data_IF_817504892125
#
_entry.id   IF_817504892125
#
_cell.length_a   1.000
_cell.length_b   1.000
_cell.length_c   1.000
_cell.angle_alpha   90.00
_cell.angle_beta   90.00
_cell.angle_gamma   90.00
#
_symmetry.space_group_name_H-M   'P 1'
#
loop_
_entity.id
_entity.type
_entity.pdbx_description
1 polymer ?
#
# COMPACT_ATOMS: atom_id res chain seq x y z
N UNK A 1 -7.44 18.80 -5.57
CA UNK A 1 -7.06 17.56 -5.12
C UNK A 1 -7.82 18.41 -3.50
N UNK A 2 -8.60 17.39 -3.07
CA UNK A 2 -9.32 17.86 -1.62
C UNK A 2 -9.06 16.83 -0.66
N UNK A 3 -9.13 17.05 0.75
CA UNK A 3 -8.60 15.84 1.93
C UNK A 3 -10.19 15.85 2.61
N UNK A 4 -10.74 14.81 2.96
CA UNK A 4 -12.14 14.14 2.88
C UNK A 4 -11.85 13.47 4.13
N UNK A 5 -12.65 13.80 5.11
CA UNK A 5 -13.14 12.75 6.98
C UNK A 5 -13.92 12.25 6.33
N UNK A 6 -13.87 10.71 5.83
CA UNK A 6 -15.13 10.12 6.27
C UNK A 6 -15.61 9.48 7.59
N UNK A 7 -16.56 10.06 7.57
CA UNK A 7 -17.62 9.52 9.53
C UNK A 7 -17.33 8.09 9.68
N UNK A 8 -17.15 7.91 10.93
CA UNK A 8 -17.25 6.23 11.30
C UNK A 8 -16.39 6.14 12.31
N UNK A 9 -16.40 5.01 13.29
CA UNK A 9 -14.90 4.61 14.14
C UNK A 9 -14.43 3.35 13.84
N UNK A 10 -13.07 3.90 13.59
CA UNK A 10 -12.19 5.53 13.46
C UNK A 10 -13.11 6.03 12.12
N UNK A 11 -12.99 7.52 12.14
CA UNK A 11 -13.00 8.30 10.82
C UNK A 11 -11.98 7.90 10.01
N UNK A 12 -12.22 7.99 8.82
CA UNK A 12 -10.54 7.82 7.96
C UNK A 12 -10.47 9.26 7.00
N UNK A 13 -9.36 9.11 6.97
CA UNK A 13 -8.72 10.32 6.36
C UNK A 13 -8.44 9.83 5.08
N UNK A 14 -9.26 10.13 3.49
CA UNK A 14 -8.44 10.21 2.50
C UNK A 14 -8.37 11.95 1.91
N UNK A 15 -7.48 11.40 0.62
CA UNK A 15 -7.12 12.89 -0.14
C UNK A 15 -7.85 12.22 -2.04
N UNK A 16 -8.41 13.25 -2.33
CA UNK A 16 -9.67 12.44 -3.53
C UNK A 16 -9.13 13.87 -4.32
N UNK A 17 -9.31 13.45 -5.71
CA UNK A 17 -9.27 14.37 -6.79
C UNK A 17 -9.79 13.46 -7.83
N UNK A 18 -10.24 14.44 -9.08
CA UNK A 18 -10.52 13.63 -10.55
C UNK A 18 -11.58 13.24 -10.64
N UNK A 19 -12.18 12.52 -11.84
CA UNK A 19 -13.14 11.90 -11.63
C UNK A 19 -13.37 10.24 -12.77
N UNK A 20 -14.42 9.47 -12.76
CA UNK A 20 -14.07 8.03 -13.59
C UNK A 20 -14.68 7.41 -12.73
N UNK A 21 -13.61 6.15 -13.03
CA UNK A 21 -13.65 5.07 -12.03
C UNK A 21 -12.30 5.18 -11.08
N UNK A 22 -12.62 4.34 -10.15
CA UNK A 22 -11.65 4.71 -8.80
C UNK A 22 -10.49 4.29 -8.79
N UNK A 23 -9.36 5.08 -8.56
CA UNK A 23 -8.02 4.40 -8.59
C UNK A 23 -7.92 4.30 -7.06
N UNK A 24 -7.76 3.55 -6.17
CA UNK A 24 -7.26 3.98 -4.77
C UNK A 24 -6.36 3.01 -4.53
N UNK A 25 -5.20 4.13 -3.26
CA UNK A 25 -4.19 3.77 -3.20
C UNK A 25 -3.74 3.60 -1.69
N UNK A 26 -2.83 2.37 -1.36
CA UNK A 26 -3.10 2.23 -0.23
C UNK A 26 -1.65 1.95 0.40
N UNK A 27 -1.34 3.03 1.39
CA UNK A 27 0.25 2.41 1.58
C UNK A 27 0.67 1.94 2.81
N UNK A 28 2.17 1.63 2.86
CA UNK A 28 3.55 1.02 3.50
C UNK A 28 2.94 1.36 4.96
N UNK A 29 3.75 0.56 5.86
CA UNK A 29 3.56 0.67 7.35
C UNK A 29 4.06 1.69 7.85
N UNK A 30 4.81 2.37 6.37
CA UNK A 30 6.00 3.54 7.28
C UNK A 30 5.17 5.21 6.54
N UNK A 31 4.03 5.06 5.65
CA UNK A 31 3.58 5.71 4.93
C UNK A 31 2.50 6.36 5.22
N UNK A 32 1.74 7.39 4.42
CA UNK A 32 0.51 7.94 5.36
C UNK A 32 0.28 8.49 3.07
N UNK A 33 -1.20 8.96 3.16
CA UNK A 33 -2.08 9.23 1.85
C UNK A 33 -1.09 10.58 1.20
N UNK A 34 -0.43 10.71 1.75
CA UNK A 34 0.59 11.49 0.95
C UNK A 34 1.89 11.46 0.16
N UNK A 35 1.89 10.01 0.48
CA UNK A 35 3.17 9.01 -0.78
C UNK A 35 2.94 8.84 -1.63
N UNK A 36 1.26 8.86 -2.16
CA UNK A 36 0.88 8.86 -3.29
C UNK A 36 0.74 9.91 -4.02
N UNK A 37 1.45 11.50 -3.83
CA UNK A 37 1.10 12.65 -4.62
C UNK A 37 1.63 12.72 -6.10
N UNK A 38 2.40 11.97 -6.65
CA UNK A 38 2.66 12.20 -7.63
C UNK A 38 1.96 11.06 -8.76
N UNK A 39 0.98 10.32 -8.39
CA UNK A 39 0.31 8.95 -8.94
C UNK A 39 -1.08 9.79 -8.66
N UNK A 40 -1.43 10.34 -7.69
CA UNK A 40 -2.36 11.66 -7.77
C UNK A 40 -2.63 12.37 -9.13
N UNK A 41 -1.66 13.35 -8.94
CA UNK A 41 -1.11 14.06 -9.81
C UNK A 41 -1.37 13.27 -11.66
N UNK A 42 -0.82 12.28 -11.23
CA UNK A 42 -0.55 11.76 -12.95
C UNK A 42 -2.38 11.01 -13.20
N UNK A 43 -3.08 10.53 -12.61
CA UNK A 43 -3.87 9.40 -13.01
C UNK A 43 -5.64 10.31 -12.56
N UNK A 44 -5.44 11.66 -11.88
CA UNK A 44 -6.47 12.99 -11.52
C UNK A 44 -7.12 12.94 -12.80
N UNK A 45 -6.77 13.27 -14.44
CA UNK A 45 -7.39 13.34 -15.31
C UNK A 45 -7.84 13.02 -15.99
N UNK A 46 -7.90 10.80 -15.64
CA UNK A 46 -8.61 10.08 -16.05
C UNK A 46 -9.28 9.08 -15.17
N UNK A 47 -9.30 9.23 -13.60
CA UNK A 47 -9.24 8.26 -12.87
C UNK A 47 -10.49 9.22 -11.82
N UNK A 48 -11.06 9.29 -10.73
CA UNK A 48 -10.96 9.43 -9.47
C UNK A 48 -10.12 8.96 -8.83
N UNK A 49 -9.33 9.63 -8.19
CA UNK A 49 -8.06 8.94 -7.62
C UNK A 49 -8.23 9.15 -5.78
N UNK A 50 -8.33 8.19 -5.37
CA UNK A 50 -8.45 8.25 -3.97
C UNK A 50 -6.93 7.43 -3.36
N UNK A 51 -6.54 8.31 -2.55
CA UNK A 51 -5.02 7.64 -1.52
C UNK A 51 -5.98 8.02 -0.27
N UNK A 52 -5.36 6.85 0.74
CA UNK A 52 -6.44 6.56 1.94
C UNK A 52 -5.15 6.73 3.39
N UNK A 53 -5.58 7.51 4.41
CA UNK A 53 -4.69 6.97 5.69
C UNK A 53 -5.30 5.77 5.77
N UNK A 54 -4.42 4.42 6.01
CA UNK A 54 -5.39 3.60 6.55
C UNK A 54 -5.46 4.32 8.54
N UNK A 55 -6.73 3.14 9.24
CA UNK A 55 -6.79 3.20 10.44
C UNK A 55 -5.37 3.61 11.21
N UNK A 56 -5.60 4.93 12.28
CA UNK A 56 -4.29 4.83 12.95
C UNK A 56 -2.77 5.16 12.40
N UNK A 57 -3.51 5.93 11.43
CA UNK A 57 -2.29 6.58 10.06
C UNK A 57 -2.68 7.80 9.78
N UNK A 58 -1.67 8.80 9.76
CA UNK A 58 -2.08 9.87 9.16
C UNK A 58 -3.47 11.12 9.69
N UNK A 59 -4.17 11.39 9.04
CA UNK A 59 -5.11 11.98 9.84
C UNK A 59 -6.62 11.17 9.73
N UNK A 60 -6.43 9.77 10.05
CA UNK A 60 -7.33 9.21 10.58
C UNK A 60 -6.96 8.78 11.75
N UNK A 61 -7.90 8.58 12.36
CA UNK A 61 -8.43 8.39 13.67
C UNK A 61 -7.93 6.64 14.47
N UNK A 62 -7.30 6.98 15.66
CA UNK A 62 -6.56 5.53 16.31
C UNK A 62 -7.95 4.87 16.63
N UNK A 63 -7.69 3.51 16.29
CA UNK A 63 -9.20 2.56 17.28
C UNK A 63 -8.34 1.62 18.55
N UNK A 64 -9.07 1.07 18.66
CA UNK A 64 -9.00 0.41 19.94
C UNK A 64 -8.89 -0.47 19.64
N UNK A 65 -8.33 -1.94 20.55
CA UNK A 65 -7.42 -3.26 20.48
C UNK A 65 -6.78 -3.41 19.37
N UNK A 66 -6.44 -4.54 18.74
CA UNK A 66 -5.26 -4.92 18.28
C UNK A 66 -5.29 -4.09 16.62
N UNK A 67 -4.63 -4.37 16.00
CA UNK A 67 -4.67 -4.11 13.96
C UNK A 67 -5.50 -5.14 13.48
N UNK A 68 -6.55 -5.37 12.70
CA UNK A 68 -6.95 -6.71 12.12
C UNK A 68 -7.49 -6.31 10.74
N UNK A 69 -7.27 -6.45 9.49
CA UNK A 69 -7.16 -6.49 8.27
C UNK A 69 -9.06 -6.92 8.05
N UNK A 70 -9.19 -7.33 8.66
CA UNK A 70 -11.27 -7.43 8.28
C UNK A 70 -11.58 -5.84 8.74
N UNK A 71 -11.47 -5.25 10.06
CA UNK A 71 -11.75 -3.89 9.98
C UNK A 71 -11.48 -3.10 8.51
N UNK A 72 -9.96 -2.83 8.33
CA UNK A 72 -9.59 -1.81 7.06
C UNK A 72 -10.19 -2.42 6.35
N UNK A 73 -10.52 -3.72 5.78
CA UNK A 73 -11.00 -3.80 4.66
C UNK A 73 -12.70 -3.52 4.62
N UNK A 74 -13.19 -3.34 5.67
CA UNK A 74 -14.69 -2.79 5.87
C UNK A 74 -14.56 -1.48 6.10
N UNK A 75 -13.34 -0.83 6.82
CA UNK A 75 -13.10 1.27 6.00
C UNK A 75 -13.17 1.36 4.97
N UNK A 76 -12.63 0.28 3.92
CA UNK A 76 -12.40 0.85 2.62
C UNK A 76 -13.85 0.49 1.54
N UNK A 77 -14.97 -0.14 1.98
CA UNK A 77 -16.31 -0.30 1.87
C UNK A 77 -16.62 1.39 1.65
N UNK A 78 -16.55 1.60 3.03
CA UNK A 78 -17.07 2.29 4.01
C UNK A 78 -16.65 4.09 3.04
N UNK A 79 -15.40 3.96 2.51
CA UNK A 79 -14.59 5.11 1.70
C UNK A 79 -15.34 5.09 0.89
N UNK A 80 -15.16 3.93 -0.01
CA UNK A 80 -16.03 3.42 -1.50
C UNK A 80 -17.77 4.22 -1.51
N UNK A 81 -18.47 3.42 -0.51
CA UNK A 81 -19.97 3.96 -0.11
C UNK A 81 -19.91 5.47 0.24
N UNK A 82 -18.88 6.30 0.89
CA UNK A 82 -19.09 7.49 1.52
C UNK A 82 -18.84 9.16 0.27
N UNK A 83 -17.68 7.76 -1.08
CA UNK A 83 -17.51 8.85 -1.90
C UNK A 83 -18.61 8.75 -3.41
N UNK A 84 -19.92 7.88 -2.75
CA UNK A 84 -20.81 7.42 -3.93
C UNK A 84 -20.61 6.04 -5.00
N UNK A 85 -19.16 5.22 -4.81
CA UNK A 85 -18.46 4.31 -5.67
C UNK A 85 -18.43 3.27 -5.01
N UNK A 86 -18.48 2.13 -5.87
CA UNK A 86 -19.26 0.60 -5.57
C UNK A 86 -17.85 -0.05 -5.41
N UNK A 87 -16.86 0.70 -6.50
CA UNK A 87 -16.01 -0.63 -6.71
C UNK A 87 -14.28 0.43 -7.44
N UNK A 88 -13.78 -0.14 -7.12
CA UNK A 88 -11.56 0.42 -7.54
C UNK A 88 -10.97 -0.28 -8.29
N UNK A 89 -10.33 0.04 -8.72
CA UNK A 89 -8.78 -0.61 -9.19
C UNK A 89 -8.05 -0.06 -7.92
N UNK A 90 -7.68 -1.28 -7.10
CA UNK A 90 -6.98 -1.20 -5.81
C UNK A 90 -5.54 -1.59 -6.28
N UNK A 91 -4.79 -0.17 -5.57
CA UNK A 91 -3.19 -0.65 -5.54
C UNK A 91 -2.88 -0.33 -4.64
N UNK A 92 -1.80 -1.30 -3.55
CA UNK A 92 -1.23 -1.69 -2.23
C UNK A 92 0.29 -1.56 -2.56
N UNK A 93 0.68 -1.05 -1.71
CA UNK A 93 2.24 -0.69 -1.27
C UNK A 93 2.61 -1.62 -0.03
N UNK A 94 3.25 -2.49 -0.58
CA UNK A 94 4.59 -3.45 0.84
C UNK A 94 2.99 -3.74 2.09
N UNK A 95 3.14 -2.49 3.24
CA UNK A 95 1.20 -3.61 3.85
C UNK A 95 0.73 -3.20 3.13
N UNK A 96 -0.18 -2.06 2.42
CA UNK A 96 -1.18 -1.64 2.15
C UNK A 96 -1.23 -2.98 0.83
N UNK A 97 -0.42 -3.36 0.08
CA UNK A 97 -0.34 -5.10 -1.15
C UNK A 97 -0.97 -6.13 0.05
N UNK A 98 -0.90 -6.54 1.14
CA UNK A 98 -1.47 -7.08 2.04
C UNK A 98 -2.67 -6.96 2.45
N UNK A 99 -2.92 -5.86 2.82
CA UNK A 99 -4.11 -5.52 2.80
C UNK A 99 -5.11 -5.29 1.72
N UNK A 100 -4.66 -4.98 0.51
CA UNK A 100 -5.15 -5.22 -0.51
C UNK A 100 -5.12 -6.67 -1.20
N UNK A 101 -4.49 -7.45 -0.83
CA UNK A 101 -4.84 -9.23 -0.74
C UNK A 101 -5.87 -9.36 0.38
N UNK A 102 -6.00 -9.16 1.31
CA UNK A 102 -6.85 -9.33 2.52
C UNK A 102 -8.36 -9.20 2.04
N UNK A 103 -8.72 -7.58 0.98
CA UNK A 103 -9.89 -6.81 0.66
C UNK A 103 -9.95 -7.87 -0.16
N UNK A 104 -9.52 -8.50 -1.51
CA UNK A 104 -9.88 -9.34 -2.47
C UNK A 104 -10.41 -10.68 -2.08
N UNK A 105 -9.87 -11.04 -1.00
CA UNK A 105 -10.40 -12.39 0.04
C UNK A 105 -12.00 -11.93 0.84
N UNK A 106 -11.87 -10.91 1.06
CA UNK A 106 -12.86 -10.61 2.07
C UNK A 106 -14.72 -9.71 1.29
N UNK A 107 -13.67 -8.94 0.51
CA UNK A 107 -14.91 -8.11 -0.56
C UNK A 107 -14.72 -8.14 -2.16
N UNK A 108 -14.35 -9.31 -2.48
CA UNK A 108 -14.36 -9.59 -3.73
C UNK A 108 -14.61 -8.82 -4.67
N UNK A 109 -15.70 -8.25 -4.62
CA UNK A 109 -16.90 -7.27 -5.57
C UNK A 109 -16.73 -6.17 -5.32
N UNK A 110 -15.86 -5.63 -4.44
CA UNK A 110 -15.77 -3.86 -4.99
C UNK A 110 -14.37 -3.83 -5.82
N UNK A 111 -13.66 -4.89 -6.08
CA UNK A 111 -12.10 -5.23 -6.51
C UNK A 111 -12.21 -5.18 -8.13
N UNK A 112 -12.54 -3.79 -8.76
CA UNK A 112 -12.10 -4.04 -10.52
C UNK A 112 -10.41 -4.86 -10.78
N UNK A 113 -9.65 -4.31 -10.48
CA UNK A 113 -8.44 -5.19 -10.72
C UNK A 113 -7.48 -4.75 -9.30
N UNK A 114 -6.46 -5.69 -9.36
CA UNK A 114 -5.17 -5.54 -7.99
C UNK A 114 -4.11 -5.22 -8.66
N UNK A 115 -3.20 -4.36 -8.31
CA UNK A 115 -1.15 -4.07 -8.21
C UNK A 115 -1.34 -4.11 -6.67
N UNK A 116 -0.50 -5.17 -6.65
CA UNK A 116 1.22 -4.98 -5.53
C UNK A 116 1.93 -4.21 -5.93
N UNK A 117 2.38 -3.47 -5.16
CA UNK A 117 3.78 -2.85 -5.45
C UNK A 117 4.51 -3.01 -4.29
N UNK A 118 5.77 -3.70 -4.51
CA UNK A 118 6.43 -3.65 -3.18
C UNK A 118 6.70 -4.56 -2.04
N UNK A 119 5.81 -6.07 -2.23
CA UNK A 119 4.82 -6.55 -1.65
C UNK A 119 5.10 -7.97 -1.65
N UNK A 120 4.99 -8.76 -0.64
CA UNK A 120 4.62 -10.56 -0.70
C UNK A 120 3.37 -10.67 -0.29
N UNK A 121 3.41 -12.23 -0.26
CA UNK A 121 1.82 -13.05 0.54
C UNK A 121 2.13 -12.52 2.03
N UNK A 122 3.23 -12.45 2.68
CA UNK A 122 3.17 -11.96 3.87
C UNK A 122 4.46 -12.46 4.70
N UNK A 123 5.34 -11.44 5.06
CA UNK A 123 6.52 -11.90 6.10
C UNK A 123 6.35 -13.18 7.07
N UNK A 124 5.33 -13.59 7.14
CA UNK A 124 5.32 -14.87 8.20
C UNK A 124 5.33 -16.26 7.24
N UNK A 125 5.33 -15.76 6.02
CA UNK A 125 5.62 -17.03 4.97
C UNK A 125 6.86 -16.92 4.28
N UNK A 126 7.17 -15.98 4.43
CA UNK A 126 8.52 -15.47 3.36
C UNK A 126 9.95 -15.23 3.79
N UNK A 127 9.92 -15.12 5.26
CA UNK A 127 10.86 -14.98 6.17
C UNK A 127 10.89 -15.54 6.91
N UNK A 128 12.45 -16.13 7.51
CA UNK A 128 12.64 -16.31 8.87
C UNK A 128 12.69 -15.57 10.04
N UNK A 129 12.24 -16.62 10.92
CA UNK A 129 12.48 -16.01 12.12
C UNK A 129 13.69 -14.92 12.59
N UNK A 130 14.46 -15.23 12.77
CA UNK A 130 15.81 -13.80 12.73
C UNK A 130 15.14 -12.98 11.46
N UNK A 131 14.61 -12.75 10.45
CA UNK A 131 14.90 -11.65 9.81
C UNK A 131 13.39 -10.99 10.27
N UNK A 132 12.46 -11.57 10.89
CA UNK A 132 11.40 -10.42 11.71
C UNK A 132 12.09 -10.52 13.16
N UNK A 133 12.68 -10.37 14.10
CA UNK A 133 13.19 -10.76 15.08
C UNK A 133 14.15 -8.85 14.44
N UNK A 134 14.72 -8.67 13.70
CA UNK A 134 15.81 -7.58 13.21
C UNK A 134 14.95 -6.97 12.66
N UNK A 135 13.89 -6.88 12.01
CA UNK A 135 13.21 -5.68 11.29
C UNK A 135 12.16 -5.63 12.57
N UNK A 136 11.98 -6.16 13.30
CA UNK A 136 11.30 -5.45 14.77
C UNK A 136 11.90 -4.67 15.48
N UNK A 137 13.10 -5.35 15.81
CA UNK A 137 14.04 -4.65 16.86
C UNK A 137 14.59 -3.72 16.54
N UNK A 138 15.11 -3.09 14.84
CA UNK A 138 15.04 -1.79 14.57
C UNK A 138 13.99 -0.87 14.50
N UNK A 139 12.55 -1.17 14.72
CA UNK A 139 11.17 -0.45 14.45
C UNK A 139 10.66 -0.07 15.74
N UNK A 140 10.67 -1.29 16.58
CA UNK A 140 9.81 -1.37 17.71
C UNK A 140 10.90 -1.29 18.75
N UNK A 141 11.97 -1.54 19.24
CA UNK A 141 12.37 -1.78 20.50
C UNK A 141 13.01 0.24 20.55
N UNK A 142 13.47 0.80 19.68
CA UNK A 142 13.85 2.72 20.46
C UNK A 142 12.15 3.08 20.92
N UNK A 143 11.47 2.56 20.08
CA UNK A 143 10.05 3.27 20.51
C UNK A 143 9.36 2.61 21.57
N UNK A 144 9.54 1.36 22.21
CA UNK A 144 9.33 0.66 23.49
C UNK A 144 10.63 1.21 24.45
N UNK A 145 11.51 1.64 23.92
CA UNK A 145 12.17 2.65 25.45
C UNK A 145 12.23 3.98 25.45
N UNK A 146 10.69 4.67 24.68
CA UNK A 146 10.40 5.66 25.54
C UNK A 146 10.59 6.64 24.17
N UNK A 147 11.21 6.34 23.02
CA UNK A 147 11.19 7.62 21.66
C UNK A 147 9.95 7.50 21.32
N UNK A 148 10.02 8.35 20.57
CA UNK A 148 8.88 9.09 19.40
C UNK A 148 9.11 8.59 18.36
N UNK A 149 8.07 8.14 17.27
CA UNK A 149 8.46 8.18 15.93
C UNK A 149 9.26 9.25 14.92
N UNK A 150 8.98 10.72 15.72
CA UNK A 150 10.17 11.24 14.96
C UNK A 150 11.44 11.21 15.11
N UNK A 151 11.90 10.77 16.23
CA UNK A 151 13.45 10.18 16.67
C UNK A 151 13.70 9.18 15.81
N UNK A 152 12.90 8.13 15.53
CA UNK A 152 13.48 7.18 14.61
C UNK A 152 13.17 7.13 12.98
N UNK A 153 12.68 8.37 12.88
CA UNK A 153 12.35 8.77 11.71
C UNK A 153 13.79 9.14 10.21
N UNK A 154 14.70 9.91 10.69
CA UNK A 154 15.81 9.67 10.05
C UNK A 154 16.18 8.51 9.62
N UNK A 155 16.37 7.18 10.76
CA UNK A 155 17.45 6.13 10.83
C UNK A 155 16.44 5.17 9.75
N UNK A 156 15.16 5.44 9.99
CA UNK A 156 13.97 4.86 9.27
C UNK A 156 14.26 4.47 8.01
N UNK A 157 13.77 6.12 7.43
CA UNK A 157 13.88 6.60 6.28
C UNK A 157 15.29 6.61 5.16
N UNK A 158 16.33 6.59 6.15
CA UNK A 158 17.69 5.91 5.57
C UNK A 158 17.85 4.66 5.05
N UNK A 159 17.10 3.75 5.90
CA UNK A 159 17.09 2.67 5.52
C UNK A 159 16.30 1.83 4.83
N UNK A 160 15.50 2.86 3.98
CA UNK A 160 15.19 2.58 2.68
C UNK A 160 15.48 3.22 1.51
N UNK A 161 16.19 4.44 1.46
CA UNK A 161 16.93 5.41 0.68
C UNK A 161 17.49 4.57 -0.60
N UNK A 162 17.59 4.82 -1.56
CA UNK A 162 18.55 4.51 -2.69
C UNK A 162 19.01 5.38 -3.25
N UNK A 163 19.79 4.89 -3.96
CA UNK A 163 20.77 5.88 -4.77
C UNK A 163 19.76 6.30 -6.21
N UNK A 164 20.01 7.70 -6.51
CA UNK A 164 19.05 8.48 -7.23
C UNK A 164 18.00 8.80 -7.29
N UNK A 165 17.20 8.25 -5.97
CA UNK A 165 16.00 8.59 -5.76
C UNK A 165 15.81 10.36 -4.98
N UNK A 166 14.60 10.73 -5.60
CA UNK A 166 14.86 12.52 -5.10
C UNK A 166 14.07 12.81 -3.55
N UNK A 167 15.49 13.71 -3.80
CA UNK A 167 15.59 14.14 -2.06
C UNK A 167 13.97 14.66 -1.47
N UNK A 168 13.52 14.89 -2.62
CA UNK A 168 11.69 15.39 -2.00
C UNK A 168 10.87 14.46 -1.27
N UNK A 169 11.16 12.67 -1.91
CA UNK A 169 10.67 11.68 -1.64
C UNK A 169 11.38 10.85 -0.29
N UNK A 170 12.11 10.96 -0.29
CA UNK A 170 13.12 11.17 0.76
C UNK A 170 12.65 11.41 2.06
N UNK A 171 12.76 13.22 2.07
CA UNK A 171 12.21 14.31 2.68
C UNK A 171 10.50 13.40 3.39
N UNK A 172 9.96 13.44 2.05
CA UNK A 172 8.36 13.11 2.21
C UNK A 172 7.93 11.41 3.39
N UNK A 173 9.28 10.94 2.48
CA UNK A 173 9.15 9.48 3.33
C UNK A 173 9.53 9.75 5.40
N UNK A 174 10.27 10.66 5.36
CA UNK A 174 10.62 10.92 6.97
C UNK A 174 9.50 11.58 7.69
N UNK A 175 9.19 12.50 7.00
CA UNK A 175 8.24 13.32 6.94
C UNK A 175 6.85 12.20 7.90
N UNK A 176 6.52 11.50 6.71
CA UNK A 176 5.21 10.52 7.24
C UNK A 176 5.37 9.47 8.01
N UNK A 177 6.67 9.34 8.33
CA UNK A 177 7.25 8.34 9.93
C UNK A 177 7.28 9.26 10.65
N UNK A 178 7.44 10.27 10.83
CA UNK A 178 7.76 11.10 12.07
C UNK A 178 6.50 11.30 12.44
N UNK A 179 5.22 11.18 11.73
CA UNK A 179 3.73 11.60 11.91
C UNK A 179 3.04 10.41 12.25
N UNK A 180 3.65 9.10 12.58
CA UNK A 180 3.15 7.76 13.05
C UNK A 180 1.97 8.08 14.21
N UNK A 181 1.56 7.34 14.46
CA UNK A 181 0.41 7.62 15.20
C UNK A 181 1.57 6.19 16.48
N UNK A 182 1.84 6.29 17.64
CA UNK A 182 2.51 5.42 18.17
C UNK A 182 2.49 3.71 18.45
N UNK A 183 1.06 4.09 19.33
CA UNK A 183 0.23 2.96 19.45
C UNK A 183 0.03 2.36 18.24
N UNK A 184 -0.59 3.05 17.19
CA UNK A 184 -1.10 2.24 16.17
C UNK A 184 0.10 1.85 15.23
N UNK A 185 1.09 2.00 15.33
CA UNK A 185 1.71 1.77 14.31
C UNK A 185 2.77 0.27 14.94
N UNK A 186 2.88 0.10 16.90
CA UNK A 186 3.44 -0.68 17.46
C UNK A 186 2.81 -1.92 17.20
N UNK A 187 0.68 -1.68 17.17
CA UNK A 187 0.39 -2.88 16.49
C UNK A 187 0.19 -3.80 15.19
N UNK A 188 0.75 -2.32 13.93
CA UNK A 188 0.73 -2.90 12.94
C UNK A 188 2.32 -3.71 13.11
N UNK A 189 3.32 -3.39 13.33
CA UNK A 189 4.29 -4.03 13.41
C UNK A 189 4.37 -5.25 14.03
N UNK A 190 3.57 -6.15 14.91
CA UNK A 190 3.29 -7.13 15.68
C UNK A 190 2.04 -8.22 14.87
N UNK A 191 1.02 -7.46 13.97
CA UNK A 191 -0.10 -7.85 13.22
C UNK A 191 0.99 -8.23 11.98
N UNK A 192 1.40 -7.39 11.04
CA UNK A 192 2.18 -7.46 10.00
C UNK A 192 3.15 -8.29 10.11
N UNK A 193 4.02 -8.19 10.75
CA UNK A 193 5.20 -9.25 10.63
C UNK A 193 4.80 -11.12 11.13
N UNK A 194 3.76 -11.15 11.66
CA UNK A 194 3.10 -12.34 11.58
C UNK A 194 1.85 -12.90 10.63
N UNK A 195 1.72 -11.35 9.41
CA UNK A 195 0.25 -11.75 8.83
C UNK A 195 0.46 -12.74 7.73
N UNK A 196 -0.32 -14.06 7.61
CA UNK A 196 -0.63 -14.76 6.36
C UNK A 196 -1.89 -14.12 5.54
N UNK A 197 -1.21 -14.70 4.60
CA UNK A 197 -2.23 -14.71 3.80
C UNK A 197 -3.76 -15.23 3.62
N UNK A 198 -4.86 -15.24 3.88
CA UNK A 198 -6.12 -16.02 3.88
C UNK A 198 -6.96 -16.78 2.17
N UNK A 199 -6.09 -15.43 1.25
CA UNK A 199 -6.79 -15.14 -0.20
C UNK A 199 -6.48 -16.59 -0.68
N UNK A 200 -7.00 -17.53 -1.31
CA UNK A 200 -6.64 -18.53 -2.12
C UNK A 200 -6.40 -17.51 -3.84
N UNK A 201 -5.60 -17.15 -4.01
CA UNK A 201 -4.82 -16.67 -5.17
C UNK A 201 -5.40 -17.16 -6.03
N UNK A 202 -5.44 -18.41 -6.34
CA UNK A 202 -6.08 -19.41 -7.80
C UNK A 202 -7.40 -19.08 -8.21
N UNK A 203 -7.94 -18.67 -7.18
CA UNK A 203 -9.02 -18.66 -6.74
C UNK A 203 -9.63 -16.99 -7.57
N UNK A 204 -8.65 -15.99 -7.62
CA UNK A 204 -9.22 -14.79 -8.15
C UNK A 204 -9.26 -14.75 -9.53
N UNK A 205 -10.01 -14.21 -9.91
CA UNK A 205 -10.44 -13.63 -11.60
C UNK A 205 -10.24 -12.34 -11.95
N UNK A 206 -10.20 -11.10 -11.00
CA UNK A 206 -9.93 -9.48 -11.62
C UNK A 206 -8.11 -10.20 -12.03
N UNK A 207 -8.08 -8.77 -13.06
CA UNK A 207 -6.75 -8.54 -13.19
C UNK A 207 -6.14 -8.36 -12.14
N UNK A 208 -4.64 -8.86 -12.42
CA UNK A 208 -3.90 -8.47 -11.43
C UNK A 208 -2.71 -8.77 -11.95
N UNK A 209 -1.78 -7.30 -11.08
CA UNK A 209 -0.18 -7.25 -11.80
C UNK A 209 0.60 -7.03 -10.18
N UNK A 210 1.45 -7.23 -10.45
CA UNK A 210 2.66 -6.92 -9.35
C UNK A 210 3.90 -5.71 -9.82
N UNK A 211 4.14 -4.80 -8.67
CA UNK A 211 5.28 -4.03 -9.21
C UNK A 211 6.61 -4.54 -8.37
N UNK A 212 7.30 -3.77 -8.67
CA UNK A 212 8.38 -3.98 -7.53
C UNK A 212 9.83 -3.37 -8.06
N UNK A 213 10.29 -2.83 -7.11
CA UNK A 213 11.77 -1.59 -7.06
C UNK A 213 12.51 -2.84 -7.56
N UNK A 214 13.58 -2.50 -8.63
CA UNK A 214 14.79 -3.17 -8.97
C UNK A 214 15.94 -3.30 -7.87
N UNK A 215 16.07 -2.39 -6.90
CA UNK A 215 16.80 -2.08 -5.30
C UNK A 215 16.06 -2.29 -4.38
N UNK A 216 14.80 -3.28 -4.04
CA UNK A 216 14.25 -3.57 -3.66
C UNK A 216 14.49 -4.75 -2.19
N UNK A 217 15.33 -4.44 -0.98
CA UNK A 217 16.09 -5.23 -0.38
C UNK A 217 15.07 -5.98 0.60
N UNK A 218 13.65 -5.45 0.60
CA UNK A 218 12.59 -6.15 1.62
C UNK A 218 12.00 -7.23 1.12
N UNK A 219 11.14 -6.42 0.05
CA UNK A 219 10.85 -7.89 -0.67
C UNK A 219 11.38 -7.58 -2.31
N UNK A 220 12.26 -8.46 -2.27
CA UNK A 220 13.03 -8.57 -3.63
C UNK A 220 12.24 -9.11 -4.67
N UNK A 221 12.63 -8.98 -6.09
CA UNK A 221 11.81 -9.50 -7.27
C UNK A 221 11.99 -10.99 -7.05
N UNK A 222 12.51 -11.69 -6.43
CA UNK A 222 11.88 -12.94 -6.40
C UNK A 222 11.09 -13.12 -5.43
N UNK A 223 10.44 -12.47 -4.40
CA UNK A 223 9.23 -12.56 -3.56
C UNK A 223 8.10 -11.98 -4.56
N UNK A 224 8.53 -11.22 -5.38
CA UNK A 224 7.06 -10.63 -6.30
C UNK A 224 6.74 -11.59 -7.14
N UNK A 225 7.94 -12.51 -8.18
CA UNK A 225 7.61 -13.30 -8.50
C UNK A 225 7.34 -14.66 -8.03
N UNK A 226 7.07 -14.86 -7.10
CA UNK A 226 6.68 -16.00 -5.52
C UNK A 226 5.05 -15.61 -6.07
N UNK A 227 4.72 -14.57 -5.31
CA UNK A 227 3.73 -13.54 -5.35
C UNK A 227 2.52 -13.79 -6.44
N UNK A 228 3.28 -13.38 -7.94
CA UNK A 228 2.35 -13.29 -9.08
C UNK A 228 2.43 -15.14 -9.76
N UNK A 229 3.21 -15.80 -9.45
CA UNK A 229 2.88 -17.15 -9.17
C UNK A 229 1.84 -18.19 -9.09
N UNK A 230 1.70 -17.43 -7.67
CA UNK A 230 0.25 -17.88 -7.20
C UNK A 230 -0.93 -17.47 -8.06
N UNK A 231 -1.15 -17.01 -8.60
CA UNK A 231 -1.99 -16.02 -9.63
C UNK A 231 -2.29 -17.09 -10.64
N UNK A 232 -3.42 -17.30 -11.39
CA UNK A 232 -3.76 -17.79 -12.57
C UNK A 232 -3.29 -17.12 -13.50
N UNK A 233 -3.21 -15.58 -13.34
CA UNK A 233 -2.68 -14.82 -14.54
C UNK A 233 -2.22 -13.75 -13.84
N UNK A 234 -0.98 -13.51 -14.05
CA UNK A 234 -0.55 -12.21 -13.19
C UNK A 234 0.89 -11.76 -13.83
N UNK A 235 0.98 -10.29 -14.25
CA UNK A 235 2.49 -9.87 -14.87
C UNK A 235 2.91 -9.65 -13.85
N UNK A 236 4.66 -8.86 -14.00
CA UNK A 236 5.18 -8.71 -13.11
C UNK A 236 6.26 -7.56 -13.91
N UNK A 237 6.49 -6.60 -13.28
CA UNK A 237 7.40 -5.20 -13.86
C UNK A 237 8.20 -4.89 -13.07
N UNK A 238 9.18 -4.50 -13.49
CA UNK A 238 10.61 -3.85 -12.36
C UNK A 238 10.53 -2.95 -12.74
N UNK A 239 10.55 -1.16 -11.62
CA UNK A 239 10.71 -0.52 -11.84
C UNK A 239 12.09 0.01 -11.45
N UNK A 240 12.85 0.79 -12.36
CA UNK A 240 14.17 0.81 -12.57
C UNK A 240 14.78 1.51 -11.80
N UNK A 241 15.76 1.41 -11.36
CA UNK A 241 16.79 2.12 -10.06
C UNK A 241 15.50 3.02 -8.93
N UNK A 242 14.45 1.73 -8.81
CA UNK A 242 14.16 2.27 -7.53
C UNK A 242 14.59 0.73 -6.35
N UNK A 243 13.83 1.36 -4.99
CA UNK A 243 13.97 0.67 -3.86
C UNK A 243 12.43 0.54 -3.56
N UNK A 244 11.99 -0.38 -2.42
CA UNK A 244 10.87 -0.61 -1.60
C UNK A 244 10.19 0.95 -1.04
N UNK A 245 10.21 1.25 -2.39
CA UNK A 245 8.91 2.94 -2.71
C UNK A 245 9.60 3.03 -3.79
N UNK A 246 9.05 2.62 -4.31
CA UNK A 246 9.50 2.01 -6.28
C UNK A 246 8.21 3.71 -6.52
N UNK A 247 7.29 3.85 -5.78
CA UNK A 247 6.36 5.05 -6.51
C UNK A 247 6.86 6.60 -6.35
N UNK A 248 7.72 6.24 -5.23
CA UNK A 248 8.52 7.83 -4.62
C UNK A 248 9.82 8.07 -5.14
N UNK A 249 10.66 6.84 -5.65
CA UNK A 249 11.74 6.96 -6.05
C UNK A 249 11.99 6.62 -7.27
N UNK A 250 11.38 6.54 -8.49
CA UNK A 250 11.25 6.73 -9.93
C UNK A 250 9.47 6.65 -9.86
N UNK A 251 8.71 7.84 -9.92
CA UNK A 251 7.47 8.01 -9.87
C UNK A 251 7.10 7.83 -11.42
N UNK A 252 8.32 8.07 -12.38
CA UNK A 252 7.69 8.33 -13.41
C UNK A 252 7.80 6.84 -14.32
N UNK A 253 8.43 6.49 -14.19
CA UNK A 253 8.80 4.75 -14.27
C UNK A 253 7.37 3.93 -13.63
N UNK A 254 7.42 4.42 -12.57
CA UNK A 254 6.35 3.57 -11.59
C UNK A 254 4.29 3.97 -12.65
N UNK A 255 4.43 5.23 -12.63
CA UNK A 255 3.37 5.88 -13.52
C UNK A 255 3.01 5.13 -15.06
N UNK A 256 4.11 5.11 -15.47
CA UNK A 256 4.27 4.64 -17.26
C UNK A 256 3.65 2.95 -17.10
N UNK A 257 4.26 2.03 -15.95
CA UNK A 257 4.06 0.80 -16.14
C UNK A 257 2.63 0.56 -15.56
N UNK A 258 2.47 1.21 -14.31
CA UNK A 258 0.55 1.30 -13.63
C UNK A 258 -0.14 1.73 -15.11
N UNK A 259 0.34 2.34 -16.01
CA UNK A 259 -0.94 3.44 -17.06
C UNK A 259 -1.26 2.22 -17.92
N UNK A 260 0.26 1.26 -18.61
CA UNK A 260 -0.10 0.17 -19.39
C UNK A 260 -0.72 -0.91 -18.72
N UNK A 261 -0.99 -1.16 -17.63
CA UNK A 261 -1.74 -2.41 -17.34
C UNK A 261 -3.16 -2.07 -17.47
N UNK A 262 -3.48 -0.59 -16.62
CA UNK A 262 -4.80 0.15 -16.17
C UNK A 262 -5.37 0.11 -17.77
N UNK A 263 -4.77 0.79 -18.35
CA UNK A 263 -5.67 0.64 -20.15
C UNK A 263 -5.53 -0.67 -20.47
N UNK A 264 -5.33 -1.57 -20.69
CA UNK A 264 -4.93 -2.70 -20.93
C UNK A 264 -6.41 -3.56 -20.04
N UNK A 265 -7.09 -3.16 -19.36
CA UNK A 265 -8.11 -3.40 -18.55
C UNK A 265 -9.47 -2.68 -19.42
N UNK A 266 -9.61 -1.20 -19.44
CA UNK A 266 -10.17 -0.50 -20.17
C UNK A 266 -10.95 -1.18 -21.73
N UNK A 267 -10.36 -2.12 -22.40
CA UNK A 267 -10.49 -2.86 -23.28
C UNK A 267 -10.97 -3.81 -23.29
N UNK A 268 -10.82 -4.75 -21.67
CA UNK A 268 -11.72 -5.75 -21.89
C UNK A 268 -13.29 -5.56 -21.23
N UNK A 269 -13.45 -4.24 -20.53
CA UNK A 269 -14.67 -3.92 -20.08
C UNK A 269 -15.57 -3.70 -21.10
N UNK A 270 -15.27 -2.97 -22.81
CA UNK A 270 -16.01 -2.55 -23.71
C UNK A 270 -16.18 -3.45 -24.66
N UNK A 271 -15.73 -4.75 -24.49
CA UNK A 271 -15.77 -6.36 -25.55
C UNK A 271 -16.99 -6.54 -24.52
N UNK A 272 -17.56 -6.53 -23.46
CA UNK A 272 -18.56 -7.78 -22.77
C UNK A 272 -19.69 -6.81 -22.50
N UNK A 273 -20.06 -5.66 -22.80
CA UNK A 273 -21.45 -4.81 -23.23
C UNK A 273 -22.08 -4.59 -24.60
#
# INVERSE_FOLDING_TARGET
METIRVPGMPAIAIDRAGSGEVLLFLHGIGGNRTNWQEQMEFFAPRYTVVAVDVRGWGLSEDYQGPLDFDDVADDLVRVLSHIGKKSCHMLGLSMGGLIAQHVLWRHPVIVLSAVFADTSAGPGEEHDAQWIEEFLRLRKAPLLAGKAPSDIAPQVAKSLAVPGAPESSFLRLQASIAALHKESYLKALDYVSNYKAKLDHASVRVPVHVMVGELDALTPLAQARSLAGRFRKCSVDVVPGAGHLSNMDNPKAFNQLLDVFLRGQATVGNAAS
#
